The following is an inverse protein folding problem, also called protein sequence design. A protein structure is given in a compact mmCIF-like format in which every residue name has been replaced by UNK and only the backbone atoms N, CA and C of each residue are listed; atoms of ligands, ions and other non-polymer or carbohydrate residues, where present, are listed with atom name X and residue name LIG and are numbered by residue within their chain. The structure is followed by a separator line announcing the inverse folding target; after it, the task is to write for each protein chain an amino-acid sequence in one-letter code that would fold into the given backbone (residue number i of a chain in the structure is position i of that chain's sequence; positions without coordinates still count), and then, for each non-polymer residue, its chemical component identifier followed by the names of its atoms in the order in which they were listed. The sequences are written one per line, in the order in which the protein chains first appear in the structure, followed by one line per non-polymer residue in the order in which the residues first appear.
data_IF_854209177934
#
_entry.id   IF_854209177934
#
_cell.length_a   1.000
_cell.length_b   1.000
_cell.length_c   1.000
_cell.angle_alpha   90.00
_cell.angle_beta   90.00
_cell.angle_gamma   90.00
#
_symmetry.space_group_name_H-M   'P 1'
#
loop_
_entity.id
_entity.type
_entity.pdbx_description
1 polymer ?
#
# COMPACT_ATOMS: atom_id res chain seq x y z
N UNK A 1 -21.25 -11.04 9.03
CA UNK A 1 -21.97 -10.28 8.94
C UNK A 1 -22.34 -9.72 8.14
N UNK A 2 -23.54 -8.45 7.94
CA UNK A 2 -23.33 -7.43 6.92
C UNK A 2 -22.58 -6.11 7.27
N UNK A 3 -21.76 -5.65 6.71
CA UNK A 3 -20.71 -4.62 7.19
C UNK A 3 -20.85 -3.68 6.07
N UNK A 4 -21.19 -2.62 6.60
CA UNK A 4 -21.31 -1.25 5.78
C UNK A 4 -20.03 -0.85 5.58
N UNK A 5 -19.30 -0.58 4.16
CA UNK A 5 -17.81 -0.27 4.09
C UNK A 5 -18.12 1.40 3.99
N UNK A 6 -17.39 1.80 4.16
CA UNK A 6 -16.88 3.82 4.25
C UNK A 6 -15.11 3.90 3.37
N UNK A 7 -14.97 4.83 2.84
CA UNK A 7 -13.39 5.24 2.70
C UNK A 7 -13.34 6.70 2.11
N UNK A 8 -13.26 7.63 3.22
CA UNK A 8 -13.23 9.03 3.11
C UNK A 8 -12.56 9.76 2.30
N UNK A 9 -11.26 8.80 2.13
CA UNK A 9 -10.18 9.73 0.97
C UNK A 9 -10.90 9.21 -0.24
N UNK A 10 -10.69 8.22 -0.55
CA UNK A 10 -10.76 7.24 -1.91
C UNK A 10 -11.67 6.51 -1.96
N UNK A 11 -13.26 6.20 -2.58
CA UNK A 11 -13.75 4.80 -2.23
C UNK A 11 -13.53 4.14 -3.44
N UNK A 12 -13.70 2.92 -3.21
CA UNK A 12 -12.92 1.76 -3.79
C UNK A 12 -13.29 1.37 -5.11
N UNK A 13 -14.94 2.36 -5.65
CA UNK A 13 -15.39 2.44 -6.69
C UNK A 13 -14.87 3.71 -7.52
N UNK A 14 -14.16 4.63 -7.15
CA UNK A 14 -13.49 6.00 -7.63
C UNK A 14 -13.03 5.58 -9.12
N UNK A 15 -13.25 6.13 -9.95
CA UNK A 15 -12.49 6.16 -11.60
C UNK A 15 -11.26 6.46 -11.53
N UNK A 16 -10.66 7.14 -10.74
CA UNK A 16 -8.73 7.37 -11.02
C UNK A 16 -8.20 6.04 -10.17
N UNK A 17 -7.60 5.19 -10.82
CA UNK A 17 -6.69 4.18 -9.65
C UNK A 17 -5.67 4.62 -8.87
N UNK A 18 -5.64 4.25 -7.83
CA UNK A 18 -4.27 4.11 -6.77
C UNK A 18 -4.56 3.50 -6.00
N UNK A 19 -3.15 3.31 -5.05
CA UNK A 19 -2.68 2.24 -3.77
C UNK A 19 -3.79 2.28 -3.12
N UNK A 20 -4.61 3.36 -2.46
CA UNK A 20 -5.87 3.51 -1.52
C UNK A 20 -7.23 2.71 -2.17
N UNK A 21 -7.53 3.04 -3.77
CA UNK A 21 -8.73 2.51 -3.95
C UNK A 21 -8.01 1.04 -4.26
N UNK A 22 -6.89 0.62 -4.73
CA UNK A 22 -7.20 -0.71 -4.79
C UNK A 22 -6.92 -1.70 -3.45
N UNK A 23 -6.44 -1.18 -2.58
CA UNK A 23 -6.30 -1.84 -1.00
C UNK A 23 -7.85 -1.54 -0.76
N UNK A 24 -8.45 -0.81 -0.60
CA UNK A 24 -10.15 -0.46 -0.09
C UNK A 24 -10.69 -1.38 -0.80
N UNK A 25 -10.54 -1.77 -2.34
CA UNK A 25 -11.02 -3.45 -3.14
C UNK A 25 -10.52 -4.68 -2.11
N UNK A 26 -9.55 -4.48 -2.46
CA UNK A 26 -8.89 -6.03 -1.46
C UNK A 26 -9.29 -5.96 0.10
N UNK A 27 -9.42 -5.05 0.98
CA UNK A 27 -10.12 -5.01 2.30
C UNK A 27 -11.60 -5.55 1.75
N UNK A 28 -12.31 -5.55 1.03
CA UNK A 28 -14.06 -5.63 0.74
C UNK A 28 -13.63 -7.61 0.25
N UNK A 29 -12.98 -7.36 -0.90
CA UNK A 29 -12.57 -8.79 -0.92
C UNK A 29 -12.22 -10.16 -0.26
N UNK A 30 -11.63 -9.28 0.86
CA UNK A 30 -10.88 -10.16 1.47
C UNK A 30 -12.05 -10.54 2.68
N UNK A 31 -12.89 -9.48 3.34
CA UNK A 31 -14.14 -9.20 4.22
C UNK A 31 -15.10 -10.25 3.60
N UNK A 32 -15.40 -10.43 1.84
CA UNK A 32 -16.01 -11.16 1.01
C UNK A 32 -15.86 -12.79 1.12
N UNK A 33 -14.65 -12.64 0.70
CA UNK A 33 -13.88 -14.37 1.07
C UNK A 33 -14.15 -14.97 2.16
N UNK A 34 -13.95 -13.61 3.74
CA UNK A 34 -13.97 -14.78 5.07
C UNK A 34 -15.78 -14.75 5.36
N UNK A 35 -16.53 -14.21 4.00
CA UNK A 35 -18.27 -14.83 4.00
C UNK A 35 -18.75 -13.60 4.68
N UNK A 36 -18.52 -12.23 4.92
CA UNK A 36 -18.93 -11.23 5.19
C UNK A 36 -19.85 -10.61 3.86
N UNK A 37 -21.39 -10.12 3.89
CA UNK A 37 -21.76 -9.33 2.95
C UNK A 37 -21.43 -7.45 3.49
N UNK A 38 -20.54 -7.24 2.38
CA UNK A 38 -20.08 -5.83 2.34
C UNK A 38 -20.28 -4.92 1.44
N UNK A 39 -21.23 -4.21 1.95
CA UNK A 39 -21.91 -2.80 1.42
C UNK A 39 -21.12 -1.57 1.53
N UNK A 40 -20.48 -1.05 0.34
CA UNK A 40 -20.00 0.57 0.09
C UNK A 40 -21.35 1.67 0.86
N UNK A 41 -20.97 2.28 1.42
CA UNK A 41 -22.58 2.73 2.49
C UNK A 41 -22.74 4.47 1.31
N UNK A 42 -21.55 5.06 0.81
CA UNK A 42 -21.20 6.31 0.55
C UNK A 42 -19.63 6.16 -0.32
N UNK A 43 -20.38 7.07 -1.28
CA UNK A 43 -18.92 7.58 -2.17
C UNK A 43 -18.59 8.61 -1.94
N UNK A 44 -19.08 9.50 -0.45
CA UNK A 44 -19.07 10.75 0.11
C UNK A 44 -16.98 11.01 0.40
N UNK A 45 -16.90 12.13 -0.74
CA UNK A 45 -15.46 12.02 -0.65
C UNK A 45 -15.34 13.47 0.21
N UNK A 46 -13.76 13.49 1.68
CA UNK A 46 -14.20 13.88 2.68
C UNK A 46 -12.29 14.77 2.66
N UNK A 47 -11.54 14.16 1.13
CA UNK A 47 -10.73 14.64 1.17
C UNK A 47 -10.09 16.14 0.63
N UNK A 48 -9.58 16.74 1.66
CA UNK A 48 -8.98 18.66 1.35
C UNK A 48 -7.71 18.46 1.09
N UNK A 49 -7.06 18.95 0.61
CA UNK A 49 -5.48 18.94 0.54
C UNK A 49 -5.03 20.66 0.63
N UNK A 50 -5.78 21.16 0.43
CA UNK A 50 -5.76 22.69 0.66
C UNK A 50 -5.66 23.30 1.85
N UNK A 51 -5.95 22.95 2.86
CA UNK A 51 -6.09 23.63 4.32
C UNK A 51 -7.52 24.49 4.22
N UNK A 52 -8.20 24.55 4.07
CA UNK A 52 -9.19 25.70 3.49
C UNK A 52 -10.29 25.55 4.45
N UNK A 53 -10.73 25.86 5.49
CA UNK A 53 -11.51 26.06 6.66
C UNK A 53 -13.03 26.13 6.43
N UNK A 54 -12.88 26.72 5.04
CA UNK A 54 -14.41 27.06 4.53
C UNK A 54 -14.57 25.57 4.06
N UNK A 55 -14.08 24.96 2.94
CA UNK A 55 -13.94 23.58 2.65
C UNK A 55 -14.32 22.71 3.73
N UNK A 56 -13.54 22.65 4.75
CA UNK A 56 -13.49 21.53 5.32
C UNK A 56 -14.90 21.92 6.35
N UNK A 57 -15.67 22.98 6.69
CA UNK A 57 -16.65 23.30 7.25
C UNK A 57 -17.78 22.49 6.18
N UNK A 58 -17.81 22.63 5.03
CA UNK A 58 -18.82 22.23 4.28
C UNK A 58 -18.91 20.74 3.91
N UNK A 59 -17.55 19.97 4.14
CA UNK A 59 -17.58 18.60 4.31
C UNK A 59 -18.03 18.09 5.74
N UNK A 60 -17.49 18.91 6.26
CA UNK A 60 -18.72 18.20 8.02
C UNK A 60 -20.23 18.63 7.69
N UNK A 61 -20.82 20.13 7.21
CA UNK A 61 -21.89 19.99 7.28
C UNK A 61 -22.52 18.74 6.13
N UNK A 62 -21.89 18.31 4.60
CA UNK A 62 -22.03 17.25 3.91
C UNK A 62 -22.31 16.05 4.17
N UNK A 63 -21.10 15.63 5.33
CA UNK A 63 -21.02 14.55 5.80
C UNK A 63 -22.20 14.23 6.65
N UNK A 64 -22.64 14.79 7.79
CA UNK A 64 -23.53 15.07 8.70
C UNK A 64 -24.93 14.80 7.91
N UNK A 65 -25.54 15.69 6.30
CA UNK A 65 -26.27 15.47 5.75
C UNK A 65 -26.58 13.63 5.11
N UNK A 66 -24.96 13.38 4.49
CA UNK A 66 -24.98 12.05 3.97
C UNK A 66 -25.77 11.23 5.26
N UNK A 67 -24.95 11.08 6.10
CA UNK A 67 -25.39 10.33 7.57
C UNK A 67 -26.61 10.34 8.05
N UNK A 68 -27.25 11.44 7.97
CA UNK A 68 -29.07 11.36 8.06
C UNK A 68 -29.22 10.86 6.70
N UNK A 69 -29.00 10.67 5.46
CA UNK A 69 -29.36 10.29 4.47
C UNK A 69 -29.11 8.59 4.93
N UNK A 70 -28.43 8.00 5.05
CA UNK A 70 -27.86 6.81 5.44
C UNK A 70 -29.05 5.87 6.60
N UNK A 71 -28.85 6.78 7.61
CA UNK A 71 -29.92 6.46 8.55
C UNK A 71 -30.97 6.27 7.73
N UNK A 72 -31.98 7.16 7.49
CA UNK A 72 -33.42 7.61 6.52
C UNK A 72 -33.50 6.26 5.86
N UNK A 73 -32.68 5.90 5.02
CA UNK A 73 -32.78 4.64 4.11
C UNK A 73 -32.85 3.11 5.06
N UNK A 74 -31.99 2.93 5.93
CA UNK A 74 -32.27 2.48 7.04
C UNK A 74 -33.48 1.94 7.22
N UNK A 75 -33.95 3.11 8.39
CA UNK A 75 -35.07 3.15 8.73
C UNK A 75 -36.34 2.74 8.11
N UNK A 76 -36.68 3.58 7.08
CA UNK A 76 -37.57 3.36 5.86
C UNK A 76 -37.92 2.43 5.44
N UNK A 77 -36.54 1.61 4.90
CA UNK A 77 -36.76 0.71 3.42
C UNK A 77 -36.63 -0.77 4.44
N UNK A 78 -36.02 -1.03 5.13
CA UNK A 78 -35.74 -2.41 6.54
C UNK A 78 -34.82 -3.96 5.28
N UNK A 79 -34.16 -2.88 4.06
CA UNK A 79 -33.57 -3.67 3.03
C UNK A 79 -32.34 -3.65 3.51
N UNK A 80 -31.94 -2.23 3.68
CA UNK A 80 -30.32 -2.64 4.42
C UNK A 80 -29.96 -2.38 5.78
N UNK A 81 -29.81 -3.42 6.63
CA UNK A 81 -29.12 -4.18 7.38
C UNK A 81 -28.00 -4.21 7.56
N UNK A 82 -27.18 -3.23 8.06
CA UNK A 82 -26.03 -3.19 9.01
C UNK A 82 -25.60 -4.21 9.88
N UNK A 83 -24.43 -4.74 10.44
CA UNK A 83 -23.98 -5.45 11.80
C UNK A 83 -22.82 -4.41 12.33
N UNK A 84 -22.03 -4.01 11.30
CA UNK A 84 -20.92 -3.16 11.47
C UNK A 84 -21.11 -1.78 11.03
N UNK A 85 -20.09 -1.09 11.29
CA UNK A 85 -19.49 -0.03 10.09
C UNK A 85 -18.06 -0.33 10.26
N UNK A 86 -17.24 0.05 8.98
CA UNK A 86 -15.96 0.18 8.69
C UNK A 86 -15.54 0.90 7.96
N UNK A 87 -14.48 1.75 8.92
CA UNK A 87 -13.79 2.77 7.98
C UNK A 87 -12.36 2.46 7.53
N UNK A 88 -12.55 2.94 6.26
CA UNK A 88 -10.74 2.59 5.57
C UNK A 88 -9.89 3.89 5.30
N UNK A 89 -8.90 4.15 5.77
CA UNK A 89 -7.60 4.87 5.82
C UNK A 89 -8.43 6.46 6.42
N UNK A 90 -8.68 6.46 7.19
CA UNK A 90 -9.30 7.28 8.45
C UNK A 90 -8.10 8.69 8.47
N UNK A 91 -7.37 10.04 8.38
CA UNK A 91 -6.61 10.77 8.29
C UNK A 91 -6.76 12.53 8.89
N UNK A 92 -6.67 13.33 8.91
CA UNK A 92 -6.56 14.78 9.37
C UNK A 92 -7.35 15.46 7.76
N UNK A 93 -6.71 14.98 6.94
CA UNK A 93 -7.59 15.68 5.36
C UNK A 93 -8.55 15.07 4.97
N UNK A 94 -8.31 13.45 5.26
CA UNK A 94 -9.95 12.70 4.62
C UNK A 94 -10.70 12.15 6.29
N UNK A 95 -11.24 13.34 7.30
CA UNK A 95 -11.91 12.31 8.07
C UNK A 95 -12.97 11.89 7.76
N UNK A 96 -13.65 11.04 8.57
CA UNK A 96 -15.21 10.33 8.77
C UNK A 96 -15.86 11.09 9.34
N UNK A 97 -16.96 11.86 8.79
CA UNK A 97 -17.84 12.65 9.67
C UNK A 97 -19.30 11.85 9.46
N UNK A 98 -19.15 10.37 9.27
CA UNK A 98 -20.19 9.19 8.85
C UNK A 98 -20.58 8.30 10.23
N UNK A 99 -19.21 7.68 10.33
CA UNK A 99 -19.10 6.41 11.28
C UNK A 99 -19.68 6.52 12.41
N UNK A 100 -18.84 7.76 13.05
CA UNK A 100 -19.01 7.93 14.23
C UNK A 100 -21.05 8.21 14.95
N UNK A 101 -21.75 8.93 14.51
CA UNK A 101 -22.72 9.10 14.14
C UNK A 101 -23.71 7.60 13.75
N UNK A 102 -23.34 7.06 12.50
CA UNK A 102 -24.37 6.03 12.42
C UNK A 102 -23.94 4.73 13.44
N UNK A 103 -22.89 4.46 13.52
CA UNK A 103 -22.30 3.49 14.34
C UNK A 103 -23.34 3.65 16.23
N UNK A 104 -23.32 4.74 16.68
CA UNK A 104 -23.87 5.40 17.62
C UNK A 104 -25.49 4.86 17.67
N UNK A 105 -25.58 5.59 16.13
CA UNK A 105 -27.07 5.88 16.52
C UNK A 105 -27.98 4.31 16.50
N UNK A 106 -27.55 3.71 15.19
CA UNK A 106 -27.86 1.98 15.04
C UNK A 106 -27.54 0.89 16.50
N UNK A 107 -26.50 1.34 17.28
CA UNK A 107 -25.59 0.53 18.66
C UNK A 107 -25.07 -0.46 18.03
N UNK A 108 -24.24 -0.35 16.91
CA UNK A 108 -23.52 -1.26 15.85
C UNK A 108 -22.03 -1.24 16.01
N UNK A 109 -21.27 -1.89 16.30
CA UNK A 109 -19.78 -1.50 16.29
C UNK A 109 -19.51 -0.94 14.74
N UNK A 110 -18.19 0.07 15.52
CA UNK A 110 -17.68 1.12 14.84
C UNK A 110 -15.74 0.58 14.64
N UNK A 111 -15.75 0.43 13.21
CA UNK A 111 -14.49 -0.32 13.20
C UNK A 111 -13.57 1.08 11.77
N UNK A 112 -13.02 0.92 12.57
CA UNK A 112 -11.18 2.36 11.65
C UNK A 112 -10.16 1.20 11.48
N UNK A 113 -9.80 0.82 10.05
CA UNK A 113 -8.62 0.20 9.53
C UNK A 113 -7.83 1.57 8.50
N UNK A 114 -6.53 1.15 9.08
CA UNK A 114 -5.73 2.56 8.89
C UNK A 114 -6.17 4.18 9.11
N UNK A 115 -5.50 3.99 10.56
CA UNK A 115 -6.07 5.89 11.13
C UNK A 115 -4.24 6.50 11.24
N UNK A 116 -4.47 7.13 10.79
CA UNK A 116 -3.14 8.33 11.28
C UNK A 116 -3.37 9.82 11.72
N UNK A 117 -2.72 10.13 13.33
CA UNK A 117 -2.70 11.25 13.69
C UNK A 117 -1.73 12.20 13.63
N UNK A 118 -1.66 13.13 13.43
CA UNK A 118 -0.50 13.82 13.29
C UNK A 118 -0.28 15.09 14.37
N UNK A 119 -0.11 15.38 15.09
CA UNK A 119 0.05 16.08 16.08
C UNK A 119 0.54 17.30 15.74
N UNK A 120 1.21 17.73 14.84
CA UNK A 120 1.60 19.12 14.26
C UNK A 120 0.38 20.18 13.62
N UNK A 121 -0.70 19.31 13.39
CA UNK A 121 -1.78 19.90 12.71
C UNK A 121 -3.10 20.31 13.72
N UNK A 122 -2.56 19.93 15.41
CA UNK A 122 -3.94 20.54 15.80
C UNK A 122 -3.71 22.49 16.06
N UNK A 123 -2.68 22.81 15.43
CA UNK A 123 -2.51 24.46 15.32
C UNK A 123 -2.76 24.99 13.79
N UNK A 124 -2.87 23.57 13.43
CA UNK A 124 -2.39 23.61 11.53
C UNK A 124 -3.97 23.60 11.14
N UNK A 125 -3.70 23.93 9.32
CA UNK A 125 -4.56 24.44 8.85
C UNK A 125 -6.05 23.46 9.02
N UNK A 126 -5.53 21.76 9.11
CA UNK A 126 -6.26 21.31 9.10
C UNK A 126 -7.04 20.82 10.62
N UNK A 127 -6.86 21.64 11.50
CA UNK A 127 -7.27 21.81 13.05
C UNK A 127 -8.49 20.91 13.28
N UNK A 128 -9.91 21.25 12.10
CA UNK A 128 -10.95 20.77 12.12
C UNK A 128 -11.17 19.33 11.91
N UNK A 129 -10.25 19.07 10.90
CA UNK A 129 -10.23 17.51 10.11
C UNK A 129 -9.69 16.60 11.56
N UNK A 130 -8.73 16.91 12.03
CA UNK A 130 -7.91 16.37 13.31
C UNK A 130 -9.03 16.33 14.46
N UNK A 131 -9.73 17.04 14.67
CA UNK A 131 -10.35 17.00 15.41
C UNK A 131 -11.22 15.95 15.55
N UNK A 132 -12.06 15.88 14.01
CA UNK A 132 -12.78 14.67 13.98
C UNK A 132 -12.20 13.12 13.51
N UNK A 133 -11.08 13.19 13.46
CA UNK A 133 -9.92 11.74 13.40
C UNK A 133 -10.26 11.60 15.03
N UNK A 134 -9.61 12.53 16.01
CA UNK A 134 -9.87 12.19 17.62
C UNK A 134 -11.13 11.61 17.81
N UNK A 135 -12.26 12.18 17.38
CA UNK A 135 -13.77 12.15 17.66
C UNK A 135 -14.17 10.57 17.05
N UNK A 136 -13.34 9.96 15.50
CA UNK A 136 -13.79 9.26 15.14
C UNK A 136 -13.09 7.81 16.06
N UNK A 137 -11.60 8.00 16.23
CA UNK A 137 -11.23 7.07 17.06
C UNK A 137 -11.72 6.55 18.63
N UNK A 138 -12.13 7.78 19.72
CA UNK A 138 -12.86 7.66 20.63
C UNK A 138 -13.85 7.03 20.58
N UNK A 139 -14.22 7.10 19.58
CA UNK A 139 -16.00 6.21 18.87
C UNK A 139 -15.29 4.76 18.64
N UNK A 140 -14.41 4.56 18.09
CA UNK A 140 -14.06 3.07 17.52
C UNK A 140 -14.60 1.90 18.76
N UNK A 141 -14.90 0.73 18.10
CA UNK A 141 -14.74 -0.69 18.75
C UNK A 141 -13.61 -1.41 18.66
N UNK A 142 -13.39 -1.03 17.49
CA UNK A 142 -12.26 -2.04 16.75
C UNK A 142 -10.93 -0.91 15.77
N UNK A 143 -9.75 -1.23 16.42
CA UNK A 143 -8.88 -0.20 14.97
C UNK A 143 -7.92 -1.18 14.83
N UNK A 144 -7.83 -1.17 13.32
CA UNK A 144 -6.66 -2.15 12.52
C UNK A 144 -5.66 -1.31 12.11
N UNK A 145 -4.29 -1.36 12.40
CA UNK A 145 -3.18 -0.58 12.23
C UNK A 145 -2.84 -1.89 10.42
N UNK A 146 -2.67 -1.01 9.63
CA UNK A 146 -2.06 -1.26 8.28
C UNK A 146 -0.28 -0.82 8.56
N UNK A 147 -0.42 0.19 8.97
CA UNK A 147 1.06 0.35 9.72
C UNK A 147 1.84 0.54 10.91
N UNK A 148 2.71 -0.98 11.49
CA UNK A 148 2.98 -0.43 12.20
C UNK A 148 3.43 0.82 13.07
N UNK A 149 4.08 2.02 12.76
CA UNK A 149 4.04 3.49 12.71
C UNK A 149 3.15 4.10 13.55
N UNK A 150 2.02 3.73 12.62
CA UNK A 150 0.84 5.12 12.93
C UNK A 150 -0.06 4.46 14.21
N UNK A 151 0.10 3.10 14.81
CA UNK A 151 -0.36 2.84 15.66
C UNK A 151 0.11 3.46 16.87
N UNK A 152 0.85 3.77 17.40
CA UNK A 152 2.06 4.84 18.29
C UNK A 152 1.02 6.20 18.39
N UNK A 153 0.95 6.60 17.24
CA UNK A 153 0.67 8.04 17.01
C UNK A 153 -1.48 7.86 17.65
N UNK A 154 -1.89 6.92 17.26
CA UNK A 154 -3.38 7.20 17.25
C UNK A 154 -3.31 6.53 18.97
N UNK A 155 -2.57 5.54 19.60
CA UNK A 155 -3.02 4.78 20.98
C UNK A 155 -3.61 5.99 22.09
N UNK A 156 -3.21 7.34 22.18
CA UNK A 156 -3.63 8.29 23.13
C UNK A 156 -5.38 8.89 22.79
N UNK A 157 -5.30 8.50 22.17
CA UNK A 157 -7.45 8.76 21.33
C UNK A 157 -8.25 7.57 21.47
N UNK A 158 -7.30 6.37 21.95
CA UNK A 158 -7.97 4.72 21.98
C UNK A 158 -8.35 4.77 23.64
N UNK A 159 -10.14 4.39 23.29
CA UNK A 159 -10.97 3.82 24.98
C UNK A 159 -9.96 2.87 25.33
N UNK A 160 -10.30 2.49 26.64
CA UNK A 160 -9.52 1.09 27.20
C UNK A 160 -10.12 -0.23 26.41
N UNK A 161 -11.09 -0.19 25.96
CA UNK A 161 -11.90 -1.35 25.77
C UNK A 161 -11.84 -1.35 24.16
N UNK A 162 -11.20 -0.41 23.57
CA UNK A 162 -10.99 -0.65 22.00
C UNK A 162 -10.03 -2.19 21.65
N UNK A 163 -10.60 -3.08 20.85
CA UNK A 163 -9.69 -3.98 20.07
C UNK A 163 -8.80 -3.78 19.24
N UNK A 164 -7.79 -3.94 19.43
CA UNK A 164 -6.32 -3.69 18.42
C UNK A 164 -6.50 -4.64 17.83
N UNK A 165 -6.16 -4.47 16.27
CA UNK A 165 -5.16 -5.80 15.84
C UNK A 165 -4.32 -5.02 14.43
N UNK A 166 -3.37 -5.76 14.08
CA UNK A 166 -2.40 -5.51 12.62
C UNK A 166 -2.92 -6.23 11.61
N UNK A 167 -2.99 -5.49 10.53
CA UNK A 167 -2.84 -6.26 9.41
C UNK A 167 -1.78 -6.20 8.49
N UNK A 168 -1.21 -7.38 8.02
CA UNK A 168 0.03 -7.38 7.19
C UNK A 168 -0.34 -6.57 5.71
N UNK A 169 0.25 -5.74 4.84
CA UNK A 169 0.12 -5.48 3.65
C UNK A 169 -0.46 -7.14 2.95
N UNK A 170 -1.35 -7.01 1.44
CA UNK A 170 -1.62 -8.35 1.31
C UNK A 170 -2.10 -8.20 0.07
N UNK A 171 -2.02 -8.87 -1.04
CA UNK A 171 -2.37 -8.68 -2.61
C UNK A 171 -2.92 -10.28 -2.87
N UNK A 172 -3.88 -10.70 -3.82
CA UNK A 172 -4.04 -11.84 -4.24
C UNK A 172 -2.98 -12.59 -4.89
N UNK A 173 -2.97 -13.79 -4.57
CA UNK A 173 -1.95 -14.77 -5.02
C UNK A 173 -2.10 -15.04 -6.84
N UNK A 174 -1.13 -14.92 -7.58
CA UNK A 174 -0.94 -15.40 -8.72
C UNK A 174 -1.09 -16.90 -9.36
N UNK A 175 -1.91 -17.08 -9.95
CA UNK A 175 -1.91 -18.31 -10.43
C UNK A 175 -0.15 -18.79 -11.45
N UNK A 176 -0.40 -19.80 -11.28
CA UNK A 176 0.76 -21.13 -11.64
C UNK A 176 1.37 -19.83 -12.96
N UNK A 177 2.97 -20.19 -12.95
CA UNK A 177 3.56 -19.56 -13.97
C UNK A 177 3.71 -20.15 -15.20
N UNK A 178 3.02 -19.75 -16.52
CA UNK A 178 2.78 -20.87 -17.56
C UNK A 178 4.27 -20.90 -18.23
N UNK A 179 4.95 -19.86 -18.35
CA UNK A 179 6.13 -19.50 -19.35
C UNK A 179 7.24 -19.60 -18.15
N UNK A 180 7.98 -20.75 -18.36
CA UNK A 180 9.84 -20.63 -18.08
C UNK A 180 10.77 -18.88 -17.70
N UNK A 181 11.11 -18.94 -16.61
CA UNK A 181 12.06 -17.13 -16.89
C UNK A 181 12.42 -16.63 -17.94
N UNK A 182 13.42 -17.67 -18.22
CA UNK A 182 14.74 -17.38 -18.98
C UNK A 182 13.98 -17.52 -20.69
N UNK A 183 12.65 -18.24 -21.01
CA UNK A 183 12.14 -18.09 -22.46
C UNK A 183 10.95 -16.34 -22.32
N UNK A 184 10.58 -16.41 -21.15
CA UNK A 184 10.39 -14.81 -21.33
C UNK A 184 10.90 -13.91 -20.97
N UNK A 185 11.94 -13.85 -20.46
CA UNK A 185 13.30 -12.73 -20.48
C UNK A 185 14.03 -12.37 -21.70
N UNK A 186 13.99 -13.74 -22.85
CA UNK A 186 14.50 -13.87 -23.77
C UNK A 186 13.55 -13.20 -25.09
N UNK A 187 12.67 -13.30 -24.51
CA UNK A 187 11.18 -13.08 -25.73
C UNK A 187 10.64 -11.49 -25.59
N UNK A 188 11.09 -10.81 -23.96
CA UNK A 188 10.39 -9.40 -23.76
C UNK A 188 12.34 -8.69 -24.45
N UNK A 189 13.19 -8.98 -23.82
CA UNK A 189 14.40 -8.85 -23.91
C UNK A 189 14.40 -8.42 -25.59
N UNK A 190 14.49 -9.59 -26.14
CA UNK A 190 14.18 -9.63 -28.02
C UNK A 190 13.35 -8.12 -28.63
N UNK A 191 11.90 -8.18 -27.84
CA UNK A 191 11.13 -7.23 -28.40
C UNK A 191 11.72 -5.55 -28.13
N UNK A 192 12.61 -5.56 -26.92
CA UNK A 192 12.91 -4.08 -26.25
C UNK A 192 14.27 -4.00 -27.02
N UNK A 193 15.21 -4.75 -27.72
CA UNK A 193 16.09 -4.93 -27.90
C UNK A 193 17.27 -4.78 -26.28
N UNK A 194 16.66 -5.10 -25.31
CA UNK A 194 17.77 -5.99 -24.04
C UNK A 194 18.32 -6.55 -24.13
N UNK A 195 19.36 -7.01 -23.44
CA UNK A 195 20.08 -8.06 -22.66
C UNK A 195 19.72 -9.08 -22.36
N UNK A 196 19.20 -10.27 -22.70
CA UNK A 196 18.27 -11.07 -21.88
C UNK A 196 19.63 -11.72 -20.61
N UNK A 197 20.90 -11.93 -20.76
CA UNK A 197 21.59 -12.60 -20.62
C UNK A 197 22.03 -12.27 -19.15
N UNK A 198 22.49 -11.08 -19.10
CA UNK A 198 22.61 -10.70 -17.64
C UNK A 198 21.40 -10.71 -16.86
N UNK A 199 21.93 -10.04 -15.13
CA UNK A 199 20.77 -10.03 -14.42
C UNK A 199 19.66 -8.83 -14.82
N UNK A 200 18.61 -8.72 -14.93
CA UNK A 200 17.69 -7.92 -15.05
C UNK A 200 17.23 -7.60 -13.92
N UNK A 201 17.76 -6.04 -12.66
CA UNK A 201 16.79 -4.98 -11.95
C UNK A 201 15.37 -4.73 -12.50
N UNK A 202 15.06 -4.66 -11.31
CA UNK A 202 13.63 -3.83 -12.07
C UNK A 202 12.84 -2.87 -10.41
N UNK A 203 12.41 -2.09 -10.99
CA UNK A 203 11.81 -1.03 -10.09
C UNK A 203 10.29 -0.23 -10.30
N UNK A 204 9.19 -0.63 -9.87
CA UNK A 204 8.12 -0.07 -10.29
C UNK A 204 7.43 0.86 -8.74
N UNK A 205 7.29 2.10 -10.00
CA UNK A 205 6.96 3.47 -9.15
C UNK A 205 6.04 4.20 -9.60
N UNK A 206 5.63 4.98 -9.29
CA UNK A 206 5.31 6.23 -9.79
C UNK A 206 6.31 7.73 -9.82
N UNK A 207 6.37 8.15 -10.63
CA UNK A 207 7.45 9.14 -10.34
C UNK A 207 6.71 10.73 -10.60
N UNK A 208 6.88 10.46 -9.08
CA UNK A 208 5.85 11.94 -8.62
C UNK A 208 7.06 12.80 -7.53
N UNK A 209 6.83 14.29 -7.19
CA UNK A 209 8.24 14.84 -6.19
C UNK A 209 7.80 14.53 -5.15
N UNK A 210 9.24 14.52 -4.52
CA UNK A 210 8.95 14.43 -3.31
C UNK A 210 9.89 13.08 -3.20
N UNK A 211 9.38 12.47 -1.93
CA UNK A 211 10.14 11.11 -1.83
C UNK A 211 10.48 9.49 -2.87
N UNK A 212 8.89 9.80 -3.52
CA UNK A 212 9.53 8.90 -4.95
C UNK A 212 10.55 9.25 -5.46
N UNK A 213 10.91 10.31 -6.16
CA UNK A 213 11.65 11.17 -6.92
C UNK A 213 13.00 10.95 -6.55
N UNK A 214 13.08 11.01 -4.94
CA UNK A 214 14.43 11.14 -4.29
C UNK A 214 14.20 9.50 -3.96
N UNK A 215 13.91 8.74 -4.25
CA UNK A 215 14.07 7.19 -3.93
C UNK A 215 14.92 6.89 -5.33
N UNK A 216 14.50 7.67 -6.92
CA UNK A 216 15.14 6.97 -7.94
C UNK A 216 16.22 7.56 -8.26
N UNK A 217 16.80 9.02 -7.14
CA UNK A 217 17.73 9.42 -7.36
C UNK A 217 19.13 8.62 -6.64
N UNK A 218 18.11 8.15 -5.39
CA UNK A 218 19.49 7.48 -4.41
C UNK A 218 19.41 5.78 -5.39
N UNK A 219 18.84 5.40 -6.16
CA UNK A 219 18.58 4.03 -6.94
C UNK A 219 19.81 4.63 -8.17
N UNK A 220 19.32 5.70 -8.85
CA UNK A 220 20.82 6.02 -9.73
C UNK A 220 21.75 5.89 -9.67
N UNK A 221 22.05 6.76 -8.18
CA UNK A 221 23.64 7.08 -7.42
C UNK A 221 23.84 6.03 -7.05
N UNK A 222 23.25 4.86 -6.18
CA UNK A 222 23.81 3.62 -5.60
C UNK A 222 24.10 2.52 -7.44
N UNK A 223 23.48 2.35 -8.61
CA UNK A 223 23.77 1.92 -9.65
C UNK A 223 24.80 2.07 -10.57
N UNK A 224 24.94 3.54 -10.03
CA UNK A 224 26.44 4.05 -10.73
C UNK A 224 27.84 3.47 -10.23
N UNK A 225 27.93 2.91 -8.56
CA UNK A 225 28.88 2.43 -7.96
C UNK A 225 28.87 0.93 -8.58
N UNK A 226 28.10 0.24 -9.45
CA UNK A 226 28.26 -0.75 -9.54
C UNK A 226 28.76 -1.14 -11.07
N UNK A 227 29.07 -0.16 -12.10
CA UNK A 227 28.84 -0.35 -13.77
C UNK A 227 30.19 -0.95 -13.90
N UNK A 228 31.09 -1.81 -12.86
CA UNK A 228 31.84 -2.98 -13.09
C UNK A 228 31.35 -4.09 -13.40
N UNK A 229 29.91 -4.49 -13.09
CA UNK A 229 29.36 -5.31 -13.60
C UNK A 229 28.46 -5.27 -14.51
N UNK A 230 27.77 -6.58 -15.22
CA UNK A 230 27.07 -6.61 -15.75
C UNK A 230 25.46 -7.08 -15.30
N UNK A 231 24.79 -5.60 -15.47
CA UNK A 231 23.23 -5.67 -15.27
C UNK A 231 21.97 -5.13 -16.20
N UNK A 232 21.07 -5.16 -15.97
CA UNK A 232 20.05 -4.67 -16.71
C UNK A 232 19.20 -3.83 -15.87
N UNK A 233 18.35 -2.21 -15.93
CA UNK A 233 17.43 -2.11 -15.39
C UNK A 233 16.27 -1.68 -16.03
N UNK A 234 15.09 -2.38 -15.72
CA UNK A 234 13.74 -2.14 -16.22
C UNK A 234 13.05 -1.18 -15.37
N UNK A 235 12.76 0.36 -15.93
CA UNK A 235 12.10 1.21 -14.94
C UNK A 235 10.66 0.92 -15.22
N UNK A 236 9.50 0.59 -14.44
CA UNK A 236 8.11 1.33 -14.89
C UNK A 236 7.33 2.33 -13.93
N UNK A 237 6.96 2.85 -14.52
CA UNK A 237 6.06 4.03 -13.64
C UNK A 237 6.54 5.27 -14.83
N UNK A 238 5.23 6.51 -14.64
CA UNK A 238 5.08 7.77 -15.29
C UNK A 238 5.10 8.44 -13.80
N UNK A 239 5.12 9.45 -14.24
CA UNK A 239 4.22 10.85 -13.27
C UNK A 239 5.25 12.29 -13.56
N UNK A 240 4.77 13.54 -12.82
CA UNK A 240 5.30 14.82 -13.11
C UNK A 240 6.88 15.08 -13.06
N UNK A 241 7.51 13.83 -12.11
CA UNK A 241 8.53 13.87 -12.04
C UNK A 241 9.76 12.80 -12.96
N UNK A 242 8.73 12.35 -14.25
CA UNK A 242 9.72 11.34 -15.07
C UNK A 242 10.78 12.04 -15.52
N UNK A 243 10.97 13.38 -16.04
CA UNK A 243 12.01 14.29 -16.83
C UNK A 243 13.31 14.14 -15.98
N UNK A 244 12.44 14.34 -14.51
CA UNK A 244 13.77 14.74 -13.83
C UNK A 244 14.71 13.19 -12.84
N UNK A 245 13.47 12.11 -12.76
CA UNK A 245 14.13 10.83 -12.81
C UNK A 245 14.63 10.29 -13.52
N UNK A 246 14.70 10.35 -15.23
CA UNK A 246 15.09 9.72 -16.52
C UNK A 246 16.73 10.75 -15.91
N UNK A 247 16.78 11.79 -16.14
CA UNK A 247 18.08 12.56 -15.99
C UNK A 247 18.79 12.46 -14.94
N UNK A 248 18.35 11.54 -14.34
CA UNK A 248 18.97 10.72 -12.72
C UNK A 248 19.68 9.79 -13.31
N UNK A 249 19.34 9.02 -14.29
CA UNK A 249 20.00 7.57 -14.77
C UNK A 249 20.93 7.75 -16.52
N UNK A 250 20.78 9.54 -16.65
CA UNK A 250 22.32 9.54 -17.94
C UNK A 250 22.69 9.17 -17.45
N UNK A 251 23.96 9.17 -16.25
CA UNK A 251 25.49 8.93 -15.97
C UNK A 251 25.58 7.31 -16.25
N UNK A 252 24.55 6.84 -16.23
CA UNK A 252 24.59 5.21 -16.64
C UNK A 252 24.15 4.99 -17.66
N UNK A 253 23.81 5.09 -18.79
CA UNK A 253 23.63 4.88 -19.99
C UNK A 253 22.28 4.10 -20.36
N UNK A 254 21.65 4.65 -21.98
CA UNK A 254 20.54 3.60 -21.79
C UNK A 254 20.51 2.19 -22.49
N UNK A 255 21.98 1.89 -22.64
CA UNK A 255 22.32 0.60 -22.68
C UNK A 255 22.10 0.32 -21.39
N UNK A 256 21.74 0.91 -20.47
CA UNK A 256 21.22 0.05 -19.28
C UNK A 256 20.00 0.25 -18.69
N UNK A 257 19.78 1.13 -18.65
CA UNK A 257 18.39 1.82 -18.14
C UNK A 257 17.35 1.93 -19.30
N UNK A 258 16.33 1.02 -18.83
CA UNK A 258 15.00 1.00 -19.66
C UNK A 258 13.89 1.22 -19.16
N UNK A 259 13.89 2.46 -19.41
CA UNK A 259 12.43 3.40 -18.74
C UNK A 259 11.06 2.93 -19.68
N UNK A 260 10.22 1.91 -19.50
CA UNK A 260 8.97 1.74 -20.16
C UNK A 260 7.77 2.69 -20.10
N UNK A 261 8.06 4.12 -19.31
CA UNK A 261 6.93 4.72 -18.96
C UNK A 261 5.66 3.73 -17.66
N UNK A 262 4.67 4.28 -18.16
CA UNK A 262 3.40 3.26 -17.35
C UNK A 262 2.95 2.33 -17.96
N UNK A 263 2.82 1.19 -17.59
CA UNK A 263 2.34 -0.32 -18.20
C UNK A 263 0.92 -0.76 -17.84
N UNK A 264 0.25 -1.15 -18.51
CA UNK A 264 -0.61 -1.95 -17.86
C UNK A 264 -0.61 -3.47 -16.55
N UNK A 265 -1.60 -3.87 -15.64
CA UNK A 265 -1.01 -4.41 -15.11
C UNK A 265 -0.44 -5.62 -14.83
N UNK A 266 -1.08 -6.24 -16.36
CA UNK A 266 -0.61 -7.84 -16.56
C UNK A 266 0.56 -7.36 -17.50
N UNK A 267 1.06 -6.14 -18.38
CA UNK A 267 2.30 -6.53 -18.88
C UNK A 267 3.14 -6.24 -17.87
N UNK A 268 3.07 -5.40 -16.86
CA UNK A 268 4.22 -5.14 -15.69
C UNK A 268 4.60 -6.58 -15.05
N UNK A 269 3.17 -7.16 -14.55
CA UNK A 269 3.49 -8.42 -14.21
C UNK A 269 4.78 -9.59 -14.88
N UNK A 270 4.62 -9.39 -16.25
CA UNK A 270 5.34 -10.14 -16.98
C UNK A 270 6.79 -9.69 -17.11
N UNK A 271 6.96 -8.31 -16.66
CA UNK A 271 8.33 -7.70 -16.64
C UNK A 271 8.74 -8.50 -15.13
N UNK A 272 7.92 -8.06 -14.33
CA UNK A 272 8.14 -8.73 -12.80
C UNK A 272 8.97 -10.19 -12.84
N UNK A 273 8.20 -11.31 -13.49
CA UNK A 273 8.26 -12.39 -13.93
C UNK A 273 9.72 -12.44 -14.28
N UNK A 274 9.86 -11.65 -15.24
CA UNK A 274 10.96 -11.86 -16.07
C UNK A 274 12.60 -11.12 -15.48
N UNK A 275 12.37 -10.94 -14.64
CA UNK A 275 13.14 -10.08 -13.63
C UNK A 275 13.73 -10.81 -12.82
N UNK A 276 14.69 -10.83 -11.76
CA UNK A 276 15.94 -11.30 -11.12
C UNK A 276 16.16 -10.75 -9.80
N UNK A 277 15.66 -9.35 -9.81
CA UNK A 277 15.99 -8.25 -8.56
C UNK A 277 15.38 -7.39 -8.02
N UNK A 278 14.21 -7.30 -7.33
CA UNK A 278 13.59 -5.73 -6.89
C UNK A 278 14.04 -4.78 -6.31
N UNK A 279 14.82 -3.84 -6.84
CA UNK A 279 15.75 -2.63 -6.10
C UNK A 279 14.56 -1.21 -6.23
N UNK A 280 14.61 -0.97 -4.88
CA UNK A 280 13.72 0.24 -4.12
C UNK A 280 14.23 0.83 -3.00
N UNK A 281 15.06 2.08 -3.04
CA UNK A 281 15.49 2.76 -1.85
C UNK A 281 14.09 2.84 -1.03
N UNK A 282 13.25 3.34 -1.32
CA UNK A 282 12.01 3.26 -0.43
C UNK A 282 11.84 4.58 0.47
N UNK A 283 12.59 5.58 0.40
CA UNK A 283 12.52 6.96 0.90
C UNK A 283 11.04 7.06 1.67
N UNK A 284 11.02 7.21 2.92
CA UNK A 284 9.65 6.85 3.81
C UNK A 284 7.93 6.59 3.30
N UNK A 285 8.52 5.20 2.60
CA UNK A 285 7.83 3.88 1.98
C UNK A 285 6.80 3.97 2.93
N UNK A 286 5.50 4.14 3.26
CA UNK A 286 4.96 3.14 4.60
C UNK A 286 4.46 1.83 4.18
N UNK A 287 4.32 1.94 3.14
CA UNK A 287 4.11 -0.08 2.73
C UNK A 287 5.06 -0.57 1.79
N UNK A 288 5.02 -0.09 0.73
CA UNK A 288 5.98 -0.60 -0.15
C UNK A 288 5.29 -1.69 -0.81
N UNK A 289 3.60 -1.46 -1.76
CA UNK A 289 3.05 -2.36 -2.36
C UNK A 289 3.62 -3.12 -3.61
N UNK A 290 4.54 -2.17 -4.17
CA UNK A 290 5.65 -2.90 -5.10
C UNK A 290 6.31 -3.70 -4.55
N UNK A 291 7.01 -3.73 -3.48
CA UNK A 291 7.76 -4.73 -2.78
C UNK A 291 6.90 -6.02 -2.72
N UNK A 292 6.09 -6.04 -2.41
CA UNK A 292 4.68 -7.48 -1.96
C UNK A 292 4.55 -7.69 -3.08
N UNK A 293 4.23 -7.04 -4.09
CA UNK A 293 4.33 -7.99 -5.78
C UNK A 293 5.05 -8.62 -6.35
N UNK A 294 6.31 -7.82 -5.55
CA UNK A 294 7.97 -8.69 -6.54
C UNK A 294 7.88 -9.81 -5.65
N UNK A 295 7.31 -9.79 -4.05
CA UNK A 295 7.88 -11.22 -3.35
C UNK A 295 6.90 -12.11 -3.56
N UNK A 296 5.19 -11.71 -4.48
CA UNK A 296 4.22 -12.72 -5.31
C UNK A 296 5.04 -13.39 -6.56
N UNK A 297 5.77 -12.59 -6.95
CA UNK A 297 6.71 -13.21 -8.28
C UNK A 297 7.83 -14.24 -7.93
N UNK A 298 8.26 -14.11 -6.39
CA UNK A 298 9.35 -14.96 -5.58
C UNK A 298 10.72 -13.62 -6.28
N UNK A 299 10.55 -12.34 -6.45
CA UNK A 299 11.87 -11.82 -6.21
C UNK A 299 12.59 -11.40 -5.14
N UNK A 300 13.65 -11.74 -4.82
CA UNK A 300 14.21 -11.02 -3.89
C UNK A 300 14.38 -9.34 -3.96
N UNK A 301 14.41 -8.78 -2.67
CA UNK A 301 13.92 -6.93 -2.93
C UNK A 301 15.37 -6.71 -2.10
N UNK A 302 15.83 -5.57 -2.86
CA UNK A 302 16.90 -4.54 -1.96
C UNK A 302 16.21 -2.92 -1.77
N UNK A 303 15.98 -2.98 -0.47
CA UNK A 303 14.75 -1.64 -0.04
C UNK A 303 16.48 -0.71 1.28
N UNK A 304 15.91 0.63 1.06
CA UNK A 304 15.70 1.24 2.43
C UNK A 304 14.73 0.33 3.36
N UNK A 305 15.22 0.81 4.52
CA UNK A 305 14.82 -0.05 5.61
C UNK A 305 13.55 1.64 5.97
N UNK A 306 12.40 1.02 6.29
CA UNK A 306 11.12 1.60 7.27
C UNK A 306 10.68 0.41 7.76
N UNK A 307 9.59 1.21 8.79
CA UNK A 307 8.77 -0.10 9.44
C UNK A 307 7.97 -0.71 8.19
N UNK A 308 7.54 0.17 7.62
CA UNK A 308 6.43 -0.86 6.44
C UNK A 308 7.06 -1.40 5.62
N UNK A 309 8.21 -1.38 5.37
CA UNK A 309 9.08 -1.96 4.06
C UNK A 309 9.52 -3.53 4.98
N UNK A 310 10.10 -3.34 6.28
CA UNK A 310 10.57 -4.57 7.54
C UNK A 310 9.04 -5.58 7.46
N UNK A 311 7.98 -4.76 7.56
CA UNK A 311 6.61 -6.15 7.33
C UNK A 311 7.01 -6.86 6.18
N UNK A 312 7.18 -6.63 4.99
CA UNK A 312 7.54 -7.23 3.66
C UNK A 312 8.34 -7.65 3.71
N UNK A 313 9.76 -7.14 3.75
CA UNK A 313 11.31 -7.84 3.36
C UNK A 313 11.84 -8.26 4.72
N UNK A 314 12.04 -9.80 4.79
CA UNK A 314 12.79 -9.88 5.67
C UNK A 314 14.15 -9.97 5.18
N UNK A 315 15.10 -8.94 6.16
CA UNK A 315 15.76 -9.12 6.06
C UNK A 315 17.38 -10.37 6.21
N UNK A 316 18.47 -10.40 5.21
CA UNK A 316 18.98 -11.85 4.69
C UNK A 316 18.43 -12.79 4.42
N UNK A 317 16.91 -12.72 4.37
CA UNK A 317 16.14 -14.17 4.21
C UNK A 317 14.92 -13.63 2.85
N UNK A 318 14.31 -13.04 2.72
CA UNK A 318 13.59 -12.48 1.18
C UNK A 318 14.56 -11.42 0.52
N UNK A 319 15.72 -10.96 0.88
CA UNK A 319 15.87 -10.15 0.28
C UNK A 319 17.07 -9.09 1.73
N UNK A 320 17.24 -7.42 1.02
CA UNK A 320 18.32 -6.63 1.78
C UNK A 320 17.45 -5.29 2.38
N UNK A 321 17.40 -5.13 3.85
CA UNK A 321 17.04 -3.74 4.43
C UNK A 321 18.69 -3.04 4.56
N UNK A 322 18.58 -1.80 3.69
CA UNK A 322 19.86 -0.78 4.19
C UNK A 322 19.12 0.20 4.98
N UNK A 323 20.11 0.50 4.97
CA UNK A 323 19.71 2.11 5.91
C UNK A 323 19.51 3.66 4.83
N UNK A 324 18.18 3.62 5.38
CA UNK A 324 17.46 4.89 4.71
C UNK A 324 18.57 5.75 3.96
N UNK A 325 18.41 5.93 2.54
CA UNK A 325 19.50 6.73 1.80
C UNK A 325 20.60 6.24 2.45
N UNK A 326 21.60 5.49 2.48
CA UNK A 326 22.48 5.19 2.09
C UNK A 326 22.95 4.76 1.09
N UNK A 327 23.58 5.22 0.11
CA UNK A 327 23.85 5.31 -1.68
C UNK A 327 24.85 3.61 -1.43
N UNK A 328 25.77 3.79 -0.24
CA UNK A 328 26.89 2.56 -0.39
C UNK A 328 26.36 1.01 -0.37
N UNK A 329 25.72 1.40 1.32
CA UNK A 329 25.17 0.24 1.80
C UNK A 329 23.74 -0.45 0.56
N UNK A 330 23.49 0.54 0.06
CA UNK A 330 22.22 -0.05 -1.02
C UNK A 330 23.30 -0.40 -2.20
N UNK A 331 24.35 0.11 -2.80
CA UNK A 331 25.11 -0.61 -3.91
C UNK A 331 25.81 -1.58 -3.33
N UNK A 332 26.20 -1.65 -2.47
CA UNK A 332 26.82 -3.02 -1.73
C UNK A 332 25.84 -4.48 -2.06
N UNK A 333 24.87 -3.96 -1.34
CA UNK A 333 23.34 -4.93 -1.24
C UNK A 333 23.12 -5.51 -2.53
N UNK A 334 23.08 -4.62 -3.41
CA UNK A 334 22.56 -5.33 -5.15
C UNK A 334 23.79 -5.96 -5.52
N UNK A 335 24.78 -5.14 -5.36
CA UNK A 335 25.96 -6.13 -6.04
C UNK A 335 26.42 -7.36 -5.24
N UNK A 336 26.00 -7.89 -3.79
CA UNK A 336 26.07 -8.79 -3.56
C UNK A 336 25.21 -10.07 -4.40
N UNK A 337 23.90 -9.92 -4.27
CA UNK A 337 23.09 -10.43 -5.20
C UNK A 337 23.28 -10.88 -6.50
N UNK A 338 24.13 -9.30 -7.06
CA UNK A 338 24.66 -9.74 -8.59
C UNK A 338 25.40 -10.94 -8.68
N UNK A 339 26.58 -10.67 -7.76
CA UNK A 339 27.82 -11.54 -7.73
C UNK A 339 27.30 -13.27 -7.22
N UNK A 340 26.37 -13.51 -6.65
CA UNK A 340 25.87 -14.60 -5.65
C UNK A 340 24.54 -15.13 -6.54
N UNK A 341 24.37 -15.93 -7.10
CA UNK A 341 23.52 -16.66 -7.99
C UNK A 341 22.56 -17.62 -7.02
N UNK A 342 23.21 -18.47 -6.36
CA UNK A 342 22.90 -19.13 -5.31
C UNK A 342 22.37 -18.47 -4.25
N UNK A 343 22.44 -17.27 -3.75
CA UNK A 343 21.72 -16.31 -2.81
C UNK A 343 21.05 -15.86 -3.12
N UNK A 344 20.58 -15.06 -4.87
CA UNK A 344 19.11 -14.97 -5.34
C UNK A 344 18.49 -16.03 -5.50
N UNK A 345 18.79 -17.31 -5.70
CA UNK A 345 17.86 -18.04 -5.67
C UNK A 345 17.15 -18.81 -4.31
N UNK A 346 18.22 -18.39 -3.41
CA UNK A 346 17.59 -18.91 -1.91
C UNK A 346 16.65 -18.18 -1.44
N UNK A 347 16.65 -16.72 -1.69
CA UNK A 347 16.41 -15.35 -1.02
C UNK A 347 14.99 -15.25 -1.95
N UNK A 348 15.16 -15.88 -3.25
CA UNK A 348 13.49 -16.21 -4.39
C UNK A 348 12.44 -17.03 -3.65
N UNK A 349 13.14 -18.05 -3.48
CA UNK A 349 12.27 -19.00 -2.16
C UNK A 349 11.55 -18.21 -1.37
N UNK A 350 12.45 -17.99 -0.23
CA UNK A 350 12.14 -17.08 0.63
C UNK A 350 11.18 -16.42 0.28
N UNK A 351 11.37 -15.53 -0.51
CA UNK A 351 10.41 -14.22 -0.99
C UNK A 351 9.01 -14.76 -1.43
N UNK A 352 9.00 -16.15 -1.85
CA UNK A 352 7.78 -16.29 -2.50
C UNK A 352 6.77 -17.28 -1.01
N UNK A 353 7.57 -18.08 -0.37
CA UNK A 353 7.23 -18.55 0.76
C UNK A 353 6.32 -17.76 2.03
N UNK A 354 7.40 -16.63 1.87
CA UNK A 354 6.51 -15.38 3.28
C UNK A 354 5.52 -14.95 2.39
N UNK A 355 6.14 -14.45 1.02
CA UNK A 355 4.35 -14.28 0.35
C UNK A 355 3.31 -15.13 1.07
N UNK A 356 3.43 -16.82 0.91
CA UNK A 356 2.26 -17.49 0.93
C UNK A 356 1.64 -17.34 1.86
N UNK A 357 3.04 -17.59 3.16
CA UNK A 357 2.57 -17.50 4.79
C UNK A 357 1.67 -15.94 5.00
N UNK A 358 2.23 -15.05 4.76
CA UNK A 358 1.95 -13.73 5.64
C UNK A 358 0.98 -13.04 4.81
N UNK A 359 0.90 -12.57 3.43
CA UNK A 359 0.35 -11.89 2.41
C UNK A 359 -0.96 -12.24 1.54
N UNK A 360 -1.26 -13.66 1.78
CA UNK A 360 -2.27 -13.85 0.85
C UNK A 360 -3.53 -12.72 0.94
N UNK A 361 -4.49 -13.08 0.54
CA UNK A 361 -6.42 -12.60 0.33
C UNK A 361 -6.89 -13.48 1.47
N UNK A 362 -6.55 -14.61 1.28
CA UNK A 362 -7.14 -15.89 2.46
C UNK A 362 -6.20 -15.27 4.00
N UNK A 363 -4.96 -15.02 3.95
CA UNK A 363 -4.42 -14.46 5.16
C UNK A 363 -5.20 -13.34 5.62
N UNK A 364 -4.81 -12.60 5.00
CA UNK A 364 -6.54 -11.17 4.96
C UNK A 364 -7.51 -11.57 5.52
N UNK A 365 -8.16 -12.25 4.67
CA UNK A 365 -9.69 -12.64 5.07
C UNK A 365 -9.66 -13.41 6.81
N UNK A 366 -8.90 -14.08 6.96
CA UNK A 366 -8.68 -15.29 8.00
C UNK A 366 -8.67 -14.25 9.67
N UNK A 367 -7.32 -13.31 9.16
CA UNK A 367 -7.50 -12.17 10.28
C UNK A 367 -8.54 -11.11 10.18
N UNK A 368 -9.26 -10.88 9.18
CA UNK A 368 -10.02 -9.63 9.54
C UNK A 368 -11.50 -10.24 10.28
N UNK A 369 -12.05 -11.77 9.74
CA UNK A 369 -13.09 -12.53 10.18
C UNK A 369 -12.79 -12.67 11.59
N UNK A 370 -11.66 -13.00 12.16
CA UNK A 370 -11.21 -13.42 13.75
C UNK A 370 -11.51 -11.95 14.22
N UNK A 371 -11.15 -10.89 13.64
CA UNK A 371 -11.03 -9.52 14.02
C UNK A 371 -12.87 -9.16 14.38
N UNK A 372 -13.27 -9.35 13.29
CA UNK A 372 -14.76 -8.91 12.99
C UNK A 372 -15.45 -9.42 14.12
N UNK A 373 -15.51 -10.69 14.22
CA UNK A 373 -16.11 -11.79 15.59
C UNK A 373 -16.07 -11.41 16.64
N UNK A 374 -14.72 -10.64 17.20
CA UNK A 374 -14.61 -10.83 18.24
C UNK A 374 -14.96 -9.36 18.75
N UNK A 375 -15.35 -8.68 17.95
CA UNK A 375 -16.56 -7.23 18.35
C UNK A 375 -17.65 -7.57 18.55
N UNK A 376 -18.36 -8.54 18.20
CA UNK A 376 -19.74 -8.78 17.80
C UNK A 376 -20.31 -10.00 19.00
N UNK A 377 -18.88 -10.68 19.91
CA UNK A 377 -18.82 -11.65 21.10
C UNK A 377 -18.99 -10.70 22.69
N UNK A 378 -18.66 -9.19 22.38
CA UNK A 378 -18.60 -8.63 24.14
C UNK A 378 -19.95 -7.57 24.26
#
# INVERSE_FOLDING_TARGET
MRVGFYAPMKPPNHPSPSGDRALGQLLIEAMTLAGHQVQVMSEFRSLDISGDAEIQRNFEIKGREEAKRILGEISSNGLVIIDLWFTYHLFHKAPDWLGAEISKTLGIPYVVAEAAYAPKQQAGPWHAGLAQVETALRSANGVISLNPRDRHCIQPFLNANVTQSSLLPFTRQLPNRQEERGRLKARLGQHLGIDSRPPWLIAVAMMRKGDKERSFWVLASALAQILDLDWQLILIGSGDAAGSVNRAFDPIGEERVHALGMLEPEETQQYLDASDVFVWPAVNEAFGMAMLEAHRHGLPVVAGYTDGTATIVKDQVTGFLTEPENIETFAQAVRHLLENHNLRETMERGAREKFLSDHTLEDAARALDSFLRSLTLS
#
